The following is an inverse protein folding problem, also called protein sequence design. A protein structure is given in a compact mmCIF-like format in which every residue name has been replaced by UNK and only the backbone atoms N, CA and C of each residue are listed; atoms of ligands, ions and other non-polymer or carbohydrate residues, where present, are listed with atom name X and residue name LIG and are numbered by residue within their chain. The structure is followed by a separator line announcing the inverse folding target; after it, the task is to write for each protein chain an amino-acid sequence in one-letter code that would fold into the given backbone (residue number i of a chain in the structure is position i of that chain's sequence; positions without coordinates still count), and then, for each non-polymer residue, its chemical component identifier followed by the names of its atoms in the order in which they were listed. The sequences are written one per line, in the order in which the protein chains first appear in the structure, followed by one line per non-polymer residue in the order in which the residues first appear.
data_IF_639227655024
#
_entry.id   IF_639227655024
#
_cell.length_a   1.000
_cell.length_b   1.000
_cell.length_c   1.000
_cell.angle_alpha   90.00
_cell.angle_beta   90.00
_cell.angle_gamma   90.00
#
_symmetry.space_group_name_H-M   'P 1'
#
loop_
_entity.id
_entity.type
_entity.pdbx_description
1 polymer ?
#
# COMPACT_ATOMS: atom_id res chain seq x y z
N UNK A 1 5.23 -19.98 -3.65
CA UNK A 1 6.50 -20.91 -4.54
C UNK A 1 7.59 -19.77 -4.50
N UNK A 2 8.93 -20.04 -4.37
CA UNK A 2 10.00 -19.33 -4.51
C UNK A 2 10.06 -18.50 -5.86
N UNK A 3 10.95 -17.68 -6.31
CA UNK A 3 10.98 -16.94 -7.25
C UNK A 3 12.07 -17.27 -8.30
N UNK A 4 11.59 -17.93 -9.55
CA UNK A 4 12.56 -18.21 -10.39
C UNK A 4 12.97 -16.88 -11.14
N UNK A 5 14.23 -17.12 -10.54
CA UNK A 5 15.57 -15.89 -10.89
C UNK A 5 15.75 -16.01 -12.64
N UNK A 6 15.14 -17.24 -13.05
CA UNK A 6 15.26 -16.95 -14.41
C UNK A 6 14.66 -16.33 -15.60
N UNK A 7 13.42 -16.48 -14.56
CA UNK A 7 12.22 -15.44 -15.69
C UNK A 7 12.09 -13.67 -15.05
N UNK A 8 12.30 -12.64 -16.16
CA UNK A 8 12.43 -12.05 -16.17
C UNK A 8 11.09 -10.88 -15.25
N UNK A 9 9.91 -11.68 -15.44
CA UNK A 9 8.68 -11.28 -15.32
C UNK A 9 8.03 -11.44 -13.44
N UNK A 10 9.20 -12.42 -13.24
CA UNK A 10 9.24 -13.04 -12.04
C UNK A 10 10.28 -11.94 -11.09
N UNK A 11 11.33 -11.27 -11.27
CA UNK A 11 11.88 -10.19 -11.10
C UNK A 11 11.42 -8.80 -11.00
N UNK A 12 10.57 -8.62 -11.73
CA UNK A 12 9.31 -7.43 -12.23
C UNK A 12 8.31 -7.43 -10.94
N UNK A 13 7.90 -8.81 -11.20
CA UNK A 13 6.64 -9.00 -9.67
C UNK A 13 7.31 -8.91 -8.92
N UNK A 14 8.42 -9.50 -8.03
CA UNK A 14 9.09 -8.98 -7.00
C UNK A 14 9.33 -7.92 -6.90
N UNK A 15 10.36 -7.03 -7.31
CA UNK A 15 10.14 -5.93 -7.20
C UNK A 15 8.90 -4.74 -6.95
N UNK A 16 7.86 -5.21 -8.05
CA UNK A 16 6.72 -4.44 -7.34
C UNK A 16 6.00 -4.81 -5.89
N UNK A 17 6.14 -6.55 -5.61
CA UNK A 17 5.52 -6.39 -4.48
C UNK A 17 6.53 -6.52 -3.20
N UNK A 18 7.61 -6.23 -3.41
CA UNK A 18 8.90 -5.75 -2.50
C UNK A 18 8.06 -4.11 -1.96
N UNK A 19 7.64 -3.32 -2.83
CA UNK A 19 7.08 -1.77 -2.59
C UNK A 19 5.71 -2.30 -1.39
N UNK A 20 5.04 -3.04 -2.14
CA UNK A 20 3.52 -3.79 -1.23
C UNK A 20 3.95 -4.46 0.29
N UNK A 21 5.06 -4.63 0.31
CA UNK A 21 5.62 -5.92 1.53
C UNK A 21 6.67 -4.67 2.69
N UNK A 22 6.93 -3.70 1.96
CA UNK A 22 7.08 -2.64 2.96
C UNK A 22 6.59 -1.45 3.38
N UNK A 23 5.39 -1.65 2.69
CA UNK A 23 4.45 -0.48 3.19
C UNK A 23 3.48 -1.48 4.16
N UNK A 24 3.13 -2.45 4.17
CA UNK A 24 3.06 -3.37 5.32
C UNK A 24 3.76 -2.96 6.58
N UNK A 25 5.39 -3.11 6.61
CA UNK A 25 5.79 -3.01 7.78
C UNK A 25 5.90 -1.91 8.18
N UNK A 26 6.08 -0.70 6.97
CA UNK A 26 5.59 0.68 8.26
C UNK A 26 4.56 1.08 8.67
N UNK A 27 3.13 0.37 7.93
CA UNK A 27 1.78 0.48 8.65
C UNK A 27 1.66 -0.57 9.92
N UNK A 28 2.43 -1.48 9.99
CA UNK A 28 2.47 -2.53 11.02
C UNK A 28 3.27 -1.48 12.45
N UNK A 29 4.37 -0.63 11.87
CA UNK A 29 5.02 0.22 13.09
C UNK A 29 4.23 1.28 13.24
N UNK A 30 3.33 1.67 12.64
CA UNK A 30 2.07 2.87 12.95
C UNK A 30 1.24 2.32 13.45
N UNK A 31 1.10 1.04 13.83
CA UNK A 31 -0.21 1.11 14.20
C UNK A 31 -0.28 0.81 16.13
N UNK A 32 0.92 0.53 16.29
CA UNK A 32 1.20 0.72 17.73
C UNK A 32 0.82 2.25 18.97
N UNK A 33 1.08 3.35 17.48
CA UNK A 33 0.99 4.17 17.91
C UNK A 33 0.12 5.39 17.19
N UNK A 34 -0.81 4.72 16.58
CA UNK A 34 -1.60 5.80 16.01
C UNK A 34 -3.11 5.49 17.14
N UNK A 35 -3.38 6.91 17.46
CA UNK A 35 -4.83 7.16 18.00
C UNK A 35 -5.76 6.05 17.33
N UNK A 36 -5.97 5.68 16.35
CA UNK A 36 -6.91 5.48 15.40
C UNK A 36 -6.77 4.49 14.40
N UNK A 37 -6.95 3.37 13.77
CA UNK A 37 -6.81 2.97 12.82
C UNK A 37 -7.71 2.98 11.50
N UNK A 38 -7.23 3.27 10.55
CA UNK A 38 -8.11 3.67 9.04
C UNK A 38 -8.85 2.21 8.76
N UNK A 39 -10.27 2.27 8.18
CA UNK A 39 -11.17 1.45 7.68
C UNK A 39 -11.23 1.22 6.19
N UNK A 40 -9.75 2.02 5.32
CA UNK A 40 -9.61 1.82 4.33
C UNK A 40 -8.66 2.57 4.33
N UNK A 41 -7.50 2.21 2.96
CA UNK A 41 -6.32 2.73 2.32
C UNK A 41 -6.41 3.30 1.30
N UNK A 42 -5.70 4.84 1.28
CA UNK A 42 -6.04 5.77 -0.06
C UNK A 42 -5.12 5.75 -0.64
N UNK A 43 -4.81 5.79 -2.45
CA UNK A 43 -3.60 5.36 -2.74
C UNK A 43 -3.58 6.55 -4.02
N UNK A 44 -2.69 7.04 -4.75
CA UNK A 44 -2.44 7.79 -5.84
C UNK A 44 -0.94 7.77 -6.37
N UNK A 45 -1.09 8.47 -7.58
CA UNK A 45 0.16 9.10 -8.01
C UNK A 45 0.84 7.46 -9.09
N UNK A 46 1.76 7.59 -10.10
CA UNK A 46 2.23 6.96 -10.63
C UNK A 46 2.43 5.20 -10.38
N UNK A 47 2.85 5.31 -9.38
CA UNK A 47 2.89 4.09 -8.99
C UNK A 47 1.59 3.16 -8.22
N UNK A 48 0.96 4.19 -8.31
CA UNK A 48 -0.42 3.11 -8.23
C UNK A 48 -1.36 2.53 -9.39
N UNK A 49 -0.40 1.17 -9.13
CA UNK A 49 -1.20 0.25 -10.52
C UNK A 49 -1.75 -0.71 -10.05
N UNK A 50 -2.89 -1.40 -10.64
CA UNK A 50 -3.93 -2.07 -10.27
C UNK A 50 -3.66 -3.08 -9.23
N UNK A 51 -2.31 -3.78 -9.71
CA UNK A 51 -1.67 -5.26 -9.78
C UNK A 51 -0.80 -4.72 -7.82
N UNK A 52 -0.51 -3.64 -7.82
CA UNK A 52 0.26 -3.45 -6.58
C UNK A 52 -0.51 -3.30 -5.52
N UNK A 53 -2.13 -2.17 -5.69
CA UNK A 53 -2.90 -1.98 -5.37
C UNK A 53 -3.76 -3.10 -4.38
N UNK A 54 -4.21 -4.23 -4.77
CA UNK A 54 -4.26 -5.21 -4.72
C UNK A 54 -3.87 -6.14 -4.06
N UNK A 55 -2.41 -6.32 -4.32
CA UNK A 55 -1.34 -6.61 -3.37
C UNK A 55 -1.45 -6.00 -1.83
N UNK A 56 -1.59 -4.64 -2.21
CA UNK A 56 -1.46 -3.77 -0.64
C UNK A 56 -2.92 -4.01 0.30
N UNK A 57 -3.73 -4.12 -0.42
CA UNK A 57 -4.82 -4.78 -0.22
C UNK A 57 -5.01 -6.09 0.90
N UNK A 58 -4.52 -6.92 0.50
CA UNK A 58 -4.05 -8.52 0.25
C UNK A 58 -2.67 -8.81 1.57
N UNK A 59 -2.47 -7.94 1.68
CA UNK A 59 -0.98 -7.68 2.84
C UNK A 59 -1.77 -6.87 4.32
N UNK A 60 -2.50 -5.38 3.69
CA UNK A 60 -3.07 -4.88 4.94
C UNK A 60 -4.30 -5.29 5.56
N UNK A 61 -5.14 -6.23 4.76
CA UNK A 61 -6.81 -6.73 5.05
C UNK A 61 -7.24 -5.81 5.24
N UNK A 62 -6.87 -4.16 4.74
CA UNK A 62 -7.43 -3.15 4.71
C UNK A 62 -8.00 -2.65 2.94
N UNK A 63 -9.36 -2.65 2.68
CA UNK A 63 -9.64 -2.30 0.88
C UNK A 63 -9.07 -1.18 0.74
N UNK A 64 -8.62 -0.87 -0.34
CA UNK A 64 -7.86 0.22 -0.84
C UNK A 64 -8.25 1.18 -2.59
N UNK A 65 -8.73 2.14 -1.72
CA UNK A 65 -9.19 3.41 -3.01
C UNK A 65 -8.14 3.73 -4.08
N UNK A 66 -8.43 3.52 -5.16
CA UNK A 66 -7.45 3.86 -5.51
C UNK A 66 -8.30 5.23 -6.86
N UNK A 67 -7.55 6.57 -6.82
CA UNK A 67 -8.17 7.99 -7.11
C UNK A 67 -7.96 8.26 -8.39
N UNK A 68 -8.95 8.66 -9.05
CA UNK A 68 -8.88 9.48 -10.58
C UNK A 68 -7.76 10.90 -10.61
N UNK A 69 -7.81 11.27 -9.45
CA UNK A 69 -7.42 12.38 -9.43
C UNK A 69 -5.58 12.52 -9.23
N UNK A 70 -4.99 12.16 -10.36
CA UNK A 70 -3.63 12.12 -11.03
C UNK A 70 -2.19 13.02 -9.91
N UNK A 71 -2.91 13.91 -9.93
CA UNK A 71 -1.92 15.06 -9.26
C UNK A 71 -3.01 15.47 -7.85
N UNK A 72 -2.82 14.30 -7.20
CA UNK A 72 -3.26 14.71 -5.39
C UNK A 72 -2.24 15.71 -4.88
N UNK A 73 -1.09 15.54 -4.96
CA UNK A 73 -0.05 16.47 -4.71
C UNK A 73 -0.29 18.03 -5.07
N UNK A 74 -0.11 18.50 -6.22
CA UNK A 74 -1.00 19.78 -6.46
C UNK A 74 -2.11 20.22 -6.25
N UNK A 75 -3.44 19.19 -6.09
CA UNK A 75 -4.20 19.40 -5.31
C UNK A 75 -4.32 19.52 -3.99
N UNK A 76 -3.67 19.20 -3.36
CA UNK A 76 -3.23 19.12 -1.94
C UNK A 76 -2.85 21.13 -1.69
N UNK A 77 -1.96 21.02 -2.20
CA UNK A 77 -1.67 22.51 -2.41
C UNK A 77 -2.38 23.93 -2.73
N UNK A 78 -3.16 23.42 -3.92
CA UNK A 78 -4.53 24.00 -4.03
C UNK A 78 -5.24 24.62 -3.04
N UNK A 79 -5.53 23.46 -2.02
CA UNK A 79 -6.45 22.89 -1.03
C UNK A 79 -5.83 24.39 -0.12
N UNK A 80 -4.78 24.11 -0.36
CA UNK A 80 -3.83 25.20 1.25
C UNK A 80 -4.37 26.61 0.90
N UNK A 81 -3.77 27.16 -0.39
CA UNK A 81 -3.98 28.12 -0.76
C UNK A 81 -5.07 29.36 -1.18
N UNK A 82 -5.70 28.20 -1.42
CA UNK A 82 -7.62 28.71 -1.83
C UNK A 82 -8.42 29.35 -0.59
N UNK A 83 -8.75 30.53 -0.82
CA UNK A 83 -9.67 31.46 0.39
C UNK A 83 -11.09 30.16 0.56
N UNK A 84 -10.72 30.03 2.05
CA UNK A 84 -12.20 29.47 2.72
C UNK A 84 -13.68 29.69 2.77
N UNK A 85 -14.09 29.69 1.04
CA UNK A 85 -15.46 29.66 1.37
C UNK A 85 -16.25 28.70 2.26
N UNK A 86 -17.26 28.93 3.07
CA UNK A 86 -18.35 28.45 3.64
C UNK A 86 -19.14 27.43 2.53
N UNK A 87 -18.88 26.16 2.60
CA UNK A 87 -19.06 24.77 2.27
C UNK A 87 -18.58 24.07 0.75
N UNK A 88 -17.29 23.70 1.35
CA UNK A 88 -16.73 22.97 0.96
C UNK A 88 -16.99 21.34 1.42
N UNK A 89 -18.14 20.87 0.84
CA UNK A 89 -18.15 19.62 1.38
C UNK A 89 -16.97 18.55 1.65
N UNK A 90 -17.28 17.91 2.38
CA UNK A 90 -16.35 16.42 2.43
C UNK A 90 -15.83 15.94 1.54
N UNK A 91 -14.14 15.88 1.17
CA UNK A 91 -13.28 14.47 0.66
C UNK A 91 -14.41 14.00 0.00
N UNK A 92 -14.70 14.21 -1.69
CA UNK A 92 -16.22 13.56 -1.83
C UNK A 92 -14.98 11.98 -2.27
N UNK A 93 -15.87 11.27 -2.37
CA UNK A 93 -15.37 9.80 -2.34
C UNK A 93 -15.55 9.63 -4.10
N UNK A 94 -16.50 10.55 -4.69
CA UNK A 94 -16.44 10.71 -6.10
C UNK A 94 -15.03 10.76 -7.23
N UNK A 95 -13.91 10.81 -6.07
CA UNK A 95 -12.57 11.07 -6.56
C UNK A 95 -12.18 9.82 -6.75
N UNK A 96 -12.93 8.53 -6.14
CA UNK A 96 -12.58 7.18 -6.54
C UNK A 96 -12.71 6.76 -7.20
N UNK A 97 -12.31 5.59 -8.31
CA UNK A 97 -13.00 4.92 -9.76
C UNK A 97 -12.60 3.85 -9.20
N UNK A 98 -11.99 2.75 -8.03
CA UNK A 98 -11.71 1.68 -8.36
C UNK A 98 -11.14 1.32 -6.62
N UNK A 99 -11.76 0.64 -5.86
CA UNK A 99 -11.38 -0.10 -4.72
C UNK A 99 -11.11 -1.74 -4.48
N UNK A 100 -9.77 -1.90 -4.46
CA UNK A 100 -9.47 -3.15 -4.06
C UNK A 100 -9.54 -3.92 -2.91
N UNK A 101 -10.21 -4.85 -2.66
CA UNK A 101 -10.44 -5.62 -1.51
C UNK A 101 -9.90 -7.09 -0.88
N UNK A 102 -9.02 -7.18 -0.12
CA UNK A 102 -8.54 -8.30 0.07
C UNK A 102 -9.44 -9.20 -0.25
N UNK A 103 -8.18 -10.65 -0.99
CA UNK A 103 -8.88 -11.81 -1.43
C UNK A 103 -7.72 -12.74 -1.30
N UNK A 104 -6.43 -12.27 -0.77
CA UNK A 104 -5.44 -13.07 -0.31
C UNK A 104 -5.77 -13.69 1.12
N UNK A 105 -5.68 -15.32 1.05
CA UNK A 105 -6.07 -16.21 2.34
C UNK A 105 -4.83 -15.80 3.76
N UNK A 106 -5.17 -15.54 4.93
CA UNK A 106 -4.59 -14.80 6.26
C UNK A 106 -3.08 -15.86 5.84
N UNK A 107 -2.80 -17.46 5.96
CA UNK A 107 -1.78 -18.03 5.77
C UNK A 107 -0.76 -17.67 4.33
N UNK A 108 -1.17 -17.61 3.99
CA UNK A 108 -1.07 -16.95 2.21
C UNK A 108 -0.13 -15.57 2.68
N UNK A 109 -0.61 -14.69 2.74
CA UNK A 109 -0.55 -13.59 3.50
C UNK A 109 0.56 -13.28 4.30
N UNK A 110 0.88 -14.60 5.57
CA UNK A 110 1.77 -14.74 6.71
C UNK A 110 2.94 -15.49 5.69
N UNK A 111 2.83 -16.30 4.54
CA UNK A 111 4.06 -16.68 4.17
C UNK A 111 4.80 -16.14 3.73
N UNK A 112 4.21 -15.17 2.81
CA UNK A 112 4.45 -13.85 1.87
C UNK A 112 5.73 -12.67 2.83
N UNK A 113 5.20 -12.74 3.85
CA UNK A 113 5.58 -11.63 4.87
C UNK A 113 6.74 -11.81 5.88
N UNK A 114 6.47 -13.29 6.10
CA UNK A 114 7.72 -14.10 6.75
C UNK A 114 9.32 -14.14 5.11
N UNK A 115 8.73 -14.70 4.26
CA UNK A 115 10.03 -15.01 3.09
C UNK A 115 10.21 -13.40 2.58
N UNK A 116 9.53 -12.32 3.39
CA UNK A 116 10.05 -10.95 2.91
C UNK A 116 11.12 -10.60 3.89
N UNK A 117 10.72 -10.62 5.21
CA UNK A 117 11.70 -10.74 6.70
C UNK A 117 13.02 -11.49 6.34
N UNK A 118 12.91 -12.90 6.53
CA UNK A 118 14.07 -13.87 5.91
C UNK A 118 14.84 -12.97 5.15
N UNK A 119 14.00 -12.39 4.21
CA UNK A 119 14.74 -11.77 3.21
C UNK A 119 16.05 -10.63 3.50
N UNK A 120 15.15 -10.25 4.23
CA UNK A 120 15.92 -8.26 4.67
C UNK A 120 17.01 -9.18 5.89
N UNK A 121 16.47 -10.08 6.86
CA UNK A 121 17.72 -10.76 7.52
C UNK A 121 18.82 -11.10 6.97
N UNK A 122 18.78 -11.78 5.64
CA UNK A 122 19.61 -12.58 4.67
C UNK A 122 20.62 -11.49 4.61
N UNK A 123 19.99 -10.32 3.94
CA UNK A 123 20.11 -9.02 3.47
C UNK A 123 20.92 -7.84 4.92
N UNK A 124 21.00 -8.43 5.81
CA UNK A 124 21.55 -7.77 7.00
C UNK A 124 20.98 -6.36 7.47
N UNK A 125 19.67 -5.94 6.95
CA UNK A 125 19.04 -4.85 6.98
C UNK A 125 17.49 -4.84 8.12
N UNK A 126 17.80 -6.11 8.51
CA UNK A 126 16.81 -6.55 9.77
C UNK A 126 17.58 -7.52 10.90
N UNK A 127 17.31 -7.66 12.09
CA UNK A 127 18.10 -8.70 13.18
C UNK A 127 16.80 -9.64 12.90
N UNK A 128 17.24 -10.41 12.33
CA UNK A 128 16.53 -12.42 13.06
C UNK A 128 16.03 -12.18 14.29
N UNK A 129 14.51 -11.82 14.49
CA UNK A 129 14.14 -12.26 15.75
C UNK A 129 13.63 -11.28 16.83
N UNK A 130 13.23 -10.08 16.02
CA UNK A 130 12.23 -8.74 16.20
C UNK A 130 10.98 -9.20 16.30
#
# INVERSE_FOLDING_TARGET
EGIDTSDPNDIIRAGMESIGLLTYDILEQIKPIATSWPKKLTASGGGARPPLLQFIADLTNLPVCHSTMKDRTAYGVYQLIRPKEKNLSKFEESYFDLTFHPSLAKDQQKSKVNCWHKALGTAGLIKNGQ
#
